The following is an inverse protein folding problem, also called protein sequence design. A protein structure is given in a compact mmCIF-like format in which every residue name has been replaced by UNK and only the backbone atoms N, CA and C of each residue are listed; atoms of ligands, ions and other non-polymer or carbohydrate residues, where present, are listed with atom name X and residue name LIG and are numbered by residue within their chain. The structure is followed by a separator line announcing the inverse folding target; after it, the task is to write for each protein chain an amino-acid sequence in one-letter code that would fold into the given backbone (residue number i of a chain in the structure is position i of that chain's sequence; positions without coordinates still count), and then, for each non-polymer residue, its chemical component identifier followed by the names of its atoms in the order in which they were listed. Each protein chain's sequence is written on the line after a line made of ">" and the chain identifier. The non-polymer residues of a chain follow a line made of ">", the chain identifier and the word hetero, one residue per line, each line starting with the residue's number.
data_IF_205055104607
#
_entry.id   IF_205055104607
#
_cell.length_a   1.000
_cell.length_b   1.000
_cell.length_c   1.000
_cell.angle_alpha   90.00
_cell.angle_beta   90.00
_cell.angle_gamma   90.00
#
_symmetry.space_group_name_H-M   'P 1'
#
loop_
_entity.id
_entity.type
_entity.pdbx_description
1 polymer ?
#
# COMPACT_ATOMS: atom_id res chain seq x y z
N UNK A 1 20.36 -2.57 17.11
CA UNK A 1 20.99 -1.08 16.63
C UNK A 1 19.96 -0.19 15.30
N UNK A 2 20.86 1.12 15.86
CA UNK A 2 20.21 1.86 15.14
C UNK A 2 20.12 1.84 13.52
N UNK A 3 20.99 1.02 12.50
CA UNK A 3 21.05 0.23 11.59
C UNK A 3 19.77 0.05 10.77
N UNK A 4 19.20 -1.30 11.76
CA UNK A 4 18.45 -2.63 11.35
C UNK A 4 17.45 -1.25 11.48
N UNK A 5 16.95 -0.52 12.67
CA UNK A 5 15.62 0.57 13.19
C UNK A 5 15.27 0.69 11.35
N UNK A 6 16.32 1.57 11.01
CA UNK A 6 16.77 2.39 9.79
C UNK A 6 16.41 1.72 8.14
N UNK A 7 16.77 0.56 8.62
CA UNK A 7 16.98 -0.20 7.40
C UNK A 7 15.57 -0.61 7.51
N UNK A 8 14.28 -1.37 8.38
CA UNK A 8 13.49 -1.68 8.68
C UNK A 8 11.92 -0.12 8.34
N UNK A 9 12.59 0.95 8.55
CA UNK A 9 11.97 2.57 8.26
C UNK A 9 11.80 2.45 6.81
N UNK A 10 13.24 2.42 6.09
CA UNK A 10 12.89 2.15 4.53
C UNK A 10 12.19 1.06 4.08
N UNK A 11 12.28 0.05 4.25
CA UNK A 11 11.46 -1.28 3.95
C UNK A 11 9.93 -0.68 3.88
N UNK A 12 9.42 -0.47 5.13
CA UNK A 12 8.26 -0.07 5.19
C UNK A 12 7.56 0.69 4.31
N UNK A 13 8.63 1.85 4.66
CA UNK A 13 8.25 3.03 3.91
C UNK A 13 8.30 2.67 1.87
N UNK A 14 8.59 1.78 1.91
CA UNK A 14 8.34 0.98 -0.03
C UNK A 14 7.50 0.25 0.24
N UNK A 15 7.00 -0.34 1.43
CA UNK A 15 5.62 -0.62 1.02
C UNK A 15 4.58 -0.20 1.62
N UNK A 16 4.85 0.89 2.03
CA UNK A 16 3.65 1.71 2.12
C UNK A 16 2.94 2.33 1.18
N UNK A 17 4.40 2.92 0.55
CA UNK A 17 3.64 3.33 -1.29
C UNK A 17 3.43 2.53 -2.23
N UNK A 18 4.12 1.31 -2.26
CA UNK A 18 3.61 0.17 -2.87
C UNK A 18 2.15 -0.19 -2.42
N UNK A 19 1.74 -0.25 -1.71
CA UNK A 19 0.61 -0.85 -1.25
C UNK A 19 -0.47 -0.02 -1.75
N UNK A 20 -0.17 1.58 -2.09
CA UNK A 20 -1.00 2.78 -3.05
C UNK A 20 -0.95 2.40 -4.24
N UNK A 21 0.20 2.34 -4.76
CA UNK A 21 0.82 1.88 -6.02
C UNK A 21 -0.52 0.70 -6.46
N UNK A 22 -0.20 -0.75 -5.62
CA UNK A 22 -1.20 -1.22 -5.88
C UNK A 22 -2.84 -1.47 -6.42
N UNK A 23 -3.06 -0.34 -5.10
CA UNK A 23 -4.20 0.11 -4.76
C UNK A 23 -4.77 0.25 -5.97
N UNK A 24 -4.21 1.44 -6.63
CA UNK A 24 -4.98 2.56 -7.99
C UNK A 24 -4.89 1.57 -8.79
N UNK A 25 -3.89 0.76 -9.23
CA UNK A 25 -3.48 -0.28 -10.37
C UNK A 25 -4.91 -1.17 -10.46
N UNK A 26 -5.09 -1.94 -9.09
CA UNK A 26 -6.31 -2.55 -9.02
C UNK A 26 -7.96 -1.76 -9.04
N UNK A 27 -7.51 -0.37 -8.89
CA UNK A 27 -9.07 0.74 -9.63
C UNK A 27 -9.14 0.77 -10.87
N UNK A 28 -8.17 0.62 -11.83
CA UNK A 28 -7.88 1.11 -13.12
C UNK A 28 -8.43 0.08 -13.64
N UNK A 29 -7.99 -0.99 -13.25
CA UNK A 29 -8.22 -2.56 -13.60
C UNK A 29 -10.02 -3.12 -13.55
N UNK A 30 -10.64 -2.74 -12.33
CA UNK A 30 -11.84 -3.05 -12.15
C UNK A 30 -12.72 -1.97 -12.66
N UNK A 31 -12.22 -0.60 -13.18
CA UNK A 31 -12.84 0.10 -13.80
C UNK A 31 -13.22 -0.22 -15.55
N UNK A 32 -12.14 -0.89 -15.90
CA UNK A 32 -12.19 -1.32 -17.18
C UNK A 32 -12.94 -2.61 -17.28
N UNK A 33 -12.84 -3.69 -16.61
CA UNK A 33 -13.74 -4.71 -16.77
C UNK A 33 -15.16 -4.42 -16.90
N UNK A 34 -16.31 -5.36 -17.82
CA UNK A 34 -16.93 -5.23 -17.76
C UNK A 34 -17.62 -6.72 -16.92
N UNK A 35 -17.54 -7.44 -16.48
CA UNK A 35 -18.03 -8.61 -15.77
C UNK A 35 -18.32 -8.29 -14.64
N UNK A 36 -19.24 -8.37 -13.95
CA UNK A 36 -19.88 -7.99 -12.89
C UNK A 36 -19.27 -8.46 -11.88
N UNK A 37 -18.95 -10.21 -11.85
CA UNK A 37 -18.50 -10.62 -10.52
C UNK A 37 -16.87 -10.53 -10.71
N UNK A 38 -16.20 -10.29 -11.77
CA UNK A 38 -14.73 -10.36 -11.91
C UNK A 38 -14.37 -8.46 -11.27
N UNK A 39 -15.35 -7.56 -11.84
CA UNK A 39 -15.40 -6.04 -11.09
C UNK A 39 -15.26 -5.92 -9.70
N UNK A 40 -16.54 -7.56 -9.15
CA UNK A 40 -16.45 -7.26 -7.48
C UNK A 40 -15.52 -7.73 -6.87
N UNK A 41 -14.86 -8.86 -7.48
CA UNK A 41 -13.20 -9.45 -7.07
C UNK A 41 -12.60 -8.02 -6.51
N UNK A 42 -12.13 -7.68 -7.96
CA UNK A 42 -11.10 -7.11 -8.45
C UNK A 42 -11.52 -5.50 -7.11
N UNK A 43 -12.34 -5.00 -7.11
CA UNK A 43 -12.83 -4.23 -6.58
C UNK A 43 -12.30 -4.35 -4.64
N UNK A 44 -12.69 -5.49 -4.42
CA UNK A 44 -12.47 -6.75 -3.03
C UNK A 44 -10.65 -6.14 -2.84
N UNK A 45 -9.83 -6.89 -4.02
CA UNK A 45 -8.86 -6.98 -3.48
C UNK A 45 -8.05 -5.15 -3.75
N UNK A 46 -8.80 -4.33 -4.24
CA UNK A 46 -8.29 -3.03 -4.20
C UNK A 46 -8.32 -2.69 -2.60
N UNK A 47 -9.48 -3.01 -1.97
CA UNK A 47 -10.40 -2.47 -0.32
C UNK A 47 -9.26 -3.30 0.54
N UNK A 48 -8.62 -4.31 0.10
CA UNK A 48 -7.25 -5.18 0.83
C UNK A 48 -6.22 -4.67 0.94
N UNK A 49 -5.85 -3.90 -0.30
CA UNK A 49 -4.50 -3.11 -0.52
C UNK A 49 -4.34 -1.68 0.09
N UNK A 50 -5.77 -0.95 0.73
CA UNK A 50 -5.73 -0.06 1.02
C UNK A 50 -5.77 -0.50 2.61
N UNK A 51 -6.25 -1.60 3.26
CA UNK A 51 -5.90 -1.93 4.32
C UNK A 51 -4.58 -2.24 4.78
N UNK A 52 -3.88 -3.09 3.92
CA UNK A 52 -2.60 -3.21 3.75
C UNK A 52 -1.92 -2.14 4.19
N UNK A 53 -1.93 -0.90 3.49
CA UNK A 53 -1.27 0.28 3.64
C UNK A 53 -1.74 0.51 5.39
N UNK A 54 -2.80 0.70 5.64
CA UNK A 54 -2.89 1.08 6.90
C UNK A 54 -2.24 0.53 8.04
N UNK A 55 -2.62 -1.09 7.57
CA UNK A 55 -1.17 -1.91 8.85
C UNK A 55 0.26 -1.30 8.46
N UNK A 56 0.77 -1.50 7.42
CA UNK A 56 2.51 -0.62 7.52
C UNK A 56 2.45 0.01 7.52
N UNK A 57 1.50 1.33 7.37
CA UNK A 57 1.26 2.52 8.03
C UNK A 57 1.46 3.22 9.46
N UNK A 58 1.21 2.09 10.53
CA UNK A 58 0.92 1.80 11.71
C UNK A 58 1.88 1.09 12.00
N UNK A 59 3.02 0.43 11.52
CA UNK A 59 4.05 -0.25 12.11
C UNK A 59 5.23 0.90 12.04
N UNK A 60 4.92 1.72 10.53
CA UNK A 60 5.92 2.74 10.13
C UNK A 60 5.81 3.46 10.99
N UNK A 61 4.88 4.11 11.58
CA UNK A 61 4.47 5.04 12.89
C UNK A 61 5.03 4.26 14.48
N UNK A 62 5.05 3.19 14.71
CA UNK A 62 4.81 2.81 15.94
C UNK A 62 6.91 2.82 16.00
N UNK A 63 7.70 2.51 14.49
CA UNK A 63 8.90 2.85 15.09
C UNK A 63 9.52 4.51 14.54
N UNK A 64 8.54 5.31 14.59
CA UNK A 64 8.66 6.81 14.90
C UNK A 64 9.28 7.27 13.08
N UNK A 65 8.90 6.58 11.90
CA UNK A 65 9.04 6.79 10.72
C UNK A 65 7.87 7.37 10.27
N UNK A 66 7.97 8.23 9.62
CA UNK A 66 7.06 8.93 8.31
C UNK A 66 6.79 8.02 6.75
N UNK A 67 5.84 8.40 6.24
CA UNK A 67 5.89 7.79 4.89
C UNK A 67 7.54 9.10 3.60
N UNK A 68 7.76 8.31 2.76
CA UNK A 68 8.21 8.74 2.55
C UNK A 68 7.65 9.36 1.08
N UNK A 69 8.32 11.27 0.86
CA UNK A 69 7.07 11.63 -0.04
C UNK A 69 7.36 11.63 -1.87
N UNK A 70 8.61 11.37 -1.72
CA UNK A 70 9.07 11.28 -3.09
C UNK A 70 8.45 9.72 -3.54
N UNK A 71 8.24 8.49 -2.48
CA UNK A 71 7.90 7.39 -3.20
C UNK A 71 6.19 7.60 -2.77
N UNK A 72 5.44 8.19 -2.37
CA UNK A 72 3.85 8.71 -2.21
C UNK A 72 3.56 9.59 -3.78
N UNK A 73 4.01 9.75 -4.53
CA UNK A 73 4.24 10.35 -5.89
C UNK A 73 3.40 9.25 -6.78
#
# INVERSE_FOLDING_TARGET
>A
MTNSRLALIALLQLAYSGEQAAAYAYRGHWKSVHDPGERERLRTIEAEEWHHRELVGGMLSDLGGKPDPRREM
#
